data_IF_405561162152
#
_entry.id   IF_405561162152
#
_cell.length_a   1.000
_cell.length_b   1.000
_cell.length_c   1.000
_cell.angle_alpha   90.00
_cell.angle_beta   90.00
_cell.angle_gamma   90.00
#
_symmetry.space_group_name_H-M   'P 1'
#
loop_
_entity.id
_entity.type
_entity.pdbx_description
1 polymer ?
#
# COMPACT_ATOMS: atom_id res chain seq x y z
N UNK A 1 15.49 2.40 -14.90
CA UNK A 1 14.50 3.23 -14.98
C UNK A 1 13.65 2.39 -13.64
N UNK A 2 13.00 3.16 -12.17
CA UNK A 2 12.80 2.44 -10.93
C UNK A 2 11.44 2.32 -10.69
N UNK A 3 10.59 2.90 -12.17
CA UNK A 3 9.26 2.29 -12.28
C UNK A 3 8.31 3.35 -13.20
N UNK A 4 7.87 3.03 -14.18
CA UNK A 4 7.06 4.28 -15.21
C UNK A 4 6.16 4.94 -14.35
N UNK A 5 6.33 6.55 -14.49
CA UNK A 5 5.83 8.16 -14.28
C UNK A 5 4.43 7.71 -14.88
N UNK A 6 3.32 6.87 -14.51
CA UNK A 6 1.98 6.54 -15.18
C UNK A 6 1.22 6.66 -14.05
N UNK A 7 1.72 7.25 -12.28
CA UNK A 7 0.83 7.24 -10.98
C UNK A 7 0.58 5.89 -10.68
N UNK A 8 0.71 4.37 -11.92
CA UNK A 8 -0.28 3.60 -11.98
C UNK A 8 0.17 2.49 -10.63
N UNK A 9 -0.69 2.13 -9.95
CA UNK A 9 0.35 0.97 -8.58
C UNK A 9 0.33 -0.57 -9.38
N UNK A 10 1.39 -0.67 -9.15
CA UNK A 10 1.43 -2.30 -9.48
C UNK A 10 1.72 -3.14 -8.40
N UNK A 11 1.71 -4.21 -8.58
CA UNK A 11 2.11 -5.59 -7.64
C UNK A 11 3.61 -5.26 -7.53
N UNK A 12 4.02 -5.08 -6.48
CA UNK A 12 5.74 -5.42 -6.28
C UNK A 12 6.32 -6.77 -6.41
N UNK A 13 7.66 -7.29 -6.67
CA UNK A 13 7.97 -8.64 -6.78
C UNK A 13 8.53 -9.14 -5.12
N UNK A 14 8.20 -10.41 -5.23
CA UNK A 14 8.34 -11.01 -4.09
C UNK A 14 9.93 -11.02 -3.74
N UNK A 15 10.17 -10.25 -2.53
CA UNK A 15 11.63 -10.32 -2.22
C UNK A 15 12.14 -8.68 -2.77
N UNK A 16 11.21 -8.03 -3.17
CA UNK A 16 12.46 -6.90 -4.45
C UNK A 16 12.91 -5.75 -3.48
N UNK A 17 13.19 -6.25 -1.50
CA UNK A 17 13.76 -5.08 -0.85
C UNK A 17 15.27 -5.76 -1.13
N UNK A 18 15.53 -7.19 -1.80
CA UNK A 18 16.95 -7.52 -1.65
C UNK A 18 17.32 -6.73 -3.07
N UNK A 19 16.64 -6.87 -3.84
CA UNK A 19 17.05 -6.09 -5.24
C UNK A 19 17.48 -5.05 -5.06
N UNK A 20 16.39 -3.99 -4.05
CA UNK A 20 17.01 -2.34 -3.80
C UNK A 20 18.22 -2.23 -3.04
N UNK A 21 18.71 -3.32 -1.94
CA UNK A 21 19.34 -3.53 -1.70
C UNK A 21 20.75 -3.55 -2.39
N UNK A 22 20.81 -4.11 -3.26
CA UNK A 22 21.94 -4.49 -4.27
C UNK A 22 22.06 -3.70 -4.97
N UNK A 23 20.81 -2.60 -5.72
CA UNK A 23 20.60 -1.82 -6.18
C UNK A 23 21.26 -0.23 -5.45
N UNK A 24 21.21 -0.26 -4.09
CA UNK A 24 21.52 0.65 -3.50
C UNK A 24 23.36 0.46 -3.35
N UNK A 25 23.42 -0.64 -3.42
CA UNK A 25 25.54 -0.78 -2.81
C UNK A 25 25.60 -0.47 -4.13
N UNK A 26 25.47 -0.98 -5.44
CA UNK A 26 25.33 -0.59 -6.96
C UNK A 26 25.91 0.79 -7.01
N UNK A 27 24.94 2.20 -6.59
CA UNK A 27 24.70 3.02 -6.96
C UNK A 27 24.50 3.53 -5.54
N UNK A 28 26.10 4.01 -5.06
CA UNK A 28 26.22 4.84 -3.56
C UNK A 28 25.28 6.35 -3.54
N UNK A 29 25.38 6.78 -4.61
CA UNK A 29 25.42 8.15 -4.78
C UNK A 29 23.53 8.41 -4.96
N UNK A 30 22.81 7.06 -5.19
CA UNK A 30 21.21 7.23 -5.50
C UNK A 30 20.48 8.06 -4.39
N UNK A 31 20.88 8.54 -3.49
CA UNK A 31 19.90 9.30 -2.51
C UNK A 31 19.03 8.39 -1.43
N UNK A 32 19.08 7.23 -2.04
CA UNK A 32 18.24 5.88 -1.15
C UNK A 32 18.90 5.41 -0.34
N UNK A 33 18.22 4.64 0.56
CA UNK A 33 18.25 3.96 1.89
C UNK A 33 17.84 2.69 2.06
N UNK A 34 18.30 1.90 2.46
CA UNK A 34 17.60 0.24 2.58
C UNK A 34 16.64 0.73 3.61
N UNK A 35 16.49 1.35 4.52
CA UNK A 35 15.21 2.16 5.57
C UNK A 35 14.00 2.27 5.13
N UNK A 36 14.52 3.56 3.98
CA UNK A 36 13.49 4.28 3.25
C UNK A 36 12.84 3.45 2.55
N UNK A 37 13.58 2.42 1.57
CA UNK A 37 12.97 1.65 0.38
C UNK A 37 11.97 0.27 1.35
N UNK A 38 12.38 0.24 3.17
CA UNK A 38 11.56 -0.83 3.50
C UNK A 38 10.35 0.09 3.66
N UNK A 39 10.86 1.32 4.07
CA UNK A 39 9.35 2.24 4.87
C UNK A 39 8.14 2.30 3.67
N UNK A 40 8.45 2.45 2.56
CA UNK A 40 7.48 2.90 1.20
C UNK A 40 7.58 1.29 1.15
N UNK A 41 7.48 0.19 0.60
CA UNK A 41 7.71 -0.74 0.31
C UNK A 41 6.15 -1.17 1.18
N UNK A 42 6.36 -1.11 2.72
CA UNK A 42 5.53 -1.40 3.40
C UNK A 42 4.35 -0.55 3.58
N UNK A 43 3.93 0.68 3.38
CA UNK A 43 3.36 1.34 3.60
C UNK A 43 2.43 1.27 1.77
N UNK A 44 3.06 1.12 0.95
CA UNK A 44 2.56 0.76 -0.45
C UNK A 44 1.49 -0.36 -0.59
N UNK A 45 2.34 -1.61 -0.30
CA UNK A 45 1.43 -2.69 0.08
C UNK A 45 0.65 -3.32 1.41
N UNK A 46 -0.01 -2.21 2.45
CA UNK A 46 -0.73 -2.33 2.98
C UNK A 46 -2.13 -1.47 2.54
N UNK A 47 -1.81 -0.41 1.27
CA UNK A 47 -2.67 0.52 1.20
C UNK A 47 -4.10 -0.54 0.61
N UNK A 48 -5.36 -0.10 0.34
CA UNK A 48 -5.84 -0.47 -0.34
C UNK A 48 -5.89 -0.63 -2.00
N UNK A 49 -5.84 0.70 -2.87
CA UNK A 49 -5.02 0.41 -3.60
C UNK A 49 -4.37 -0.19 -4.34
N UNK A 50 -3.49 -0.68 -3.73
CA UNK A 50 -2.46 -1.77 -4.23
C UNK A 50 -3.06 -3.49 -3.68
N UNK A 51 -3.58 -3.43 -2.48
CA UNK A 51 -4.44 -4.80 -2.18
C UNK A 51 -5.52 -4.79 -3.13
N UNK A 52 -6.22 -3.98 -3.90
CA UNK A 52 -7.09 -4.68 -4.93
C UNK A 52 -6.89 -4.94 -6.13
N UNK A 53 -5.08 -4.90 -6.20
CA UNK A 53 -4.93 -5.72 -7.54
C UNK A 53 -4.53 -7.35 -7.19
N UNK A 54 -4.77 -7.48 -6.55
CA UNK A 54 -4.73 -9.12 -6.35
C UNK A 54 -5.62 -9.79 -6.75
N UNK A 55 -5.54 -10.21 -8.19
CA UNK A 55 -6.59 -10.69 -8.87
C UNK A 55 -6.21 -11.93 -9.38
N UNK A 56 -6.71 -13.16 -10.44
CA UNK A 56 -6.27 -14.07 -10.71
C UNK A 56 -5.16 -13.48 -11.82
N UNK A 57 -4.21 -14.31 -11.98
CA UNK A 57 -3.20 -13.55 -13.07
C UNK A 57 -2.35 -12.41 -13.09
N UNK A 58 -2.88 -11.65 -11.81
CA UNK A 58 -2.06 -10.60 -11.88
C UNK A 58 -0.77 -10.94 -11.40
N UNK A 59 -0.08 -9.91 -12.31
CA UNK A 59 1.73 -10.00 -12.57
C UNK A 59 1.88 -8.89 -11.28
N UNK A 60 3.58 -9.59 -10.97
CA UNK A 60 4.20 -9.46 -10.00
C UNK A 60 5.20 -8.20 -10.79
N UNK A 61 6.14 -6.92 -10.41
CA UNK A 61 6.94 -6.60 -11.16
C UNK A 61 7.93 -5.92 -10.45
N UNK A 62 9.41 -5.82 -10.57
CA UNK A 62 10.70 -6.20 -10.41
C UNK A 62 10.83 -4.49 -10.26
N UNK A 63 12.19 -4.38 -9.86
CA UNK A 63 12.29 -2.73 -9.56
C UNK A 63 12.91 -2.01 -11.36
N UNK A 64 12.88 -2.95 -12.33
CA UNK A 64 12.93 -2.42 -13.59
C UNK A 64 11.58 -2.05 -14.31
N UNK A 65 10.68 -2.23 -13.90
CA UNK A 65 9.31 -2.78 -14.34
C UNK A 65 8.97 -4.10 -15.01
N UNK A 66 9.89 -4.80 -15.17
CA UNK A 66 10.16 -6.32 -15.85
C UNK A 66 8.74 -7.50 -14.82
N UNK A 67 8.16 -8.10 -15.52
CA UNK A 67 7.42 -8.97 -15.18
C UNK A 67 8.04 -9.92 -14.47
N UNK A 68 7.33 -10.12 -12.92
CA UNK A 68 8.69 -11.04 -11.75
C UNK A 68 7.81 -11.82 -10.85
N UNK A 69 7.30 -12.87 -11.84
CA UNK A 69 6.19 -13.69 -10.99
C UNK A 69 4.72 -13.34 -11.29
N UNK A 70 3.97 -14.14 -10.71
CA UNK A 70 2.78 -13.84 -10.37
C UNK A 70 1.82 -13.81 -9.46
N UNK A 71 1.07 -13.67 -8.71
CA UNK A 71 0.02 -13.64 -7.43
C UNK A 71 -0.37 -15.16 -7.61
N UNK A 72 -0.35 -16.18 -6.42
CA UNK A 72 -1.30 -17.20 -5.99
C UNK A 72 -2.35 -16.96 -5.60
N UNK A 73 -3.20 -17.95 -5.49
CA UNK A 73 -4.89 -17.80 -5.42
C UNK A 73 -4.82 -17.72 -3.45
N UNK A 74 -3.72 -17.99 -2.61
CA UNK A 74 -3.80 -17.49 -1.59
C UNK A 74 -3.74 -16.37 -0.75
N UNK A 75 -2.68 -15.75 -1.73
CA UNK A 75 -2.38 -14.30 -1.54
C UNK A 75 -3.82 -13.58 -1.87
N UNK A 76 -4.46 -13.78 -2.99
CA UNK A 76 -5.77 -13.33 -3.65
C UNK A 76 -6.76 -13.11 -2.15
N UNK A 77 -7.05 -14.64 -2.02
CA UNK A 77 -7.45 -14.97 -0.47
C UNK A 77 -7.11 -13.60 0.72
N UNK A 78 -5.76 -13.77 0.81
CA UNK A 78 -5.73 -12.88 1.92
C UNK A 78 -5.47 -10.94 1.85
N UNK A 79 -5.65 -11.04 0.68
CA UNK A 79 -5.78 -9.64 0.28
C UNK A 79 -6.99 -9.02 0.30
N UNK A 80 -8.08 -9.99 -0.37
CA UNK A 80 -9.43 -10.05 -0.09
C UNK A 80 -9.64 -9.39 1.00
N UNK A 81 -9.41 -10.54 2.15
CA UNK A 81 -9.84 -10.36 3.73
C UNK A 81 -9.38 -9.04 4.45
N UNK A 82 -7.86 -8.60 4.04
CA UNK A 82 -7.90 -7.40 4.18
C UNK A 82 -8.50 -6.50 3.95
N UNK A 83 -8.33 -6.37 2.52
CA UNK A 83 -9.57 -5.17 2.21
C UNK A 83 -10.77 -4.76 2.87
N UNK A 84 -11.39 -5.68 2.72
CA UNK A 84 -13.02 -6.09 3.84
C UNK A 84 -12.24 -5.36 5.34
N UNK A 85 -11.28 -5.80 5.98
CA UNK A 85 -11.25 -5.34 7.39
C UNK A 85 -10.86 -3.76 7.44
N UNK A 86 -10.12 -3.23 6.54
CA UNK A 86 -9.80 -1.97 6.42
C UNK A 86 -10.87 -1.40 5.95
N UNK A 87 -11.52 -1.74 4.93
CA UNK A 87 -12.97 -0.78 4.49
C UNK A 87 -14.08 -0.90 5.77
N UNK A 88 -14.24 -1.78 6.62
CA UNK A 88 -15.31 -1.86 7.29
C UNK A 88 -14.54 -0.88 8.67
N UNK A 89 -13.12 -1.15 8.99
CA UNK A 89 -12.50 0.55 9.98
C UNK A 89 -12.65 1.47 9.43
N UNK A 90 -12.16 1.91 8.30
CA UNK A 90 -12.72 2.94 7.63
C UNK A 90 -14.55 3.73 8.27
N UNK A 91 -14.75 2.91 7.69
CA UNK A 91 -16.75 2.92 8.20
C UNK A 91 -17.24 2.90 9.62
N UNK A 92 -16.29 2.57 10.00
CA UNK A 92 -16.54 2.58 11.94
C UNK A 92 -16.43 3.94 11.96
N UNK A 93 -14.62 4.54 11.56
CA UNK A 93 -14.08 5.59 11.72
C UNK A 93 -14.93 7.30 11.31
N UNK A 94 -15.56 6.56 10.21
CA UNK A 94 -16.58 8.25 9.78
C UNK A 94 -17.79 7.71 10.52
N UNK A 95 -18.50 6.64 10.48
CA UNK A 95 -19.81 7.13 11.74
C UNK A 95 -19.10 7.27 12.67
N UNK A 96 -18.45 7.25 14.10
CA UNK A 96 -17.90 7.80 15.07
C UNK A 96 -17.79 9.26 14.75
N UNK A 97 -16.88 9.93 13.67
CA UNK A 97 -16.59 11.18 13.55
C UNK A 97 -18.06 12.02 13.23
N UNK A 98 -18.85 11.21 12.67
CA UNK A 98 -20.03 11.97 12.48
C UNK A 98 -21.15 12.20 13.73
N UNK A 99 -21.23 10.68 14.73
CA UNK A 99 -21.43 11.05 15.95
C UNK A 99 -20.73 11.97 16.43
N UNK A 100 -19.70 12.23 16.72
CA UNK A 100 -18.88 12.92 17.44
C UNK A 100 -19.34 14.95 16.94
N UNK A 101 -19.24 14.55 15.63
CA UNK A 101 -19.99 16.43 15.18
C UNK A 101 -21.27 16.85 15.45
N UNK A 102 -22.32 15.57 15.29
CA UNK A 102 -23.17 16.18 15.92
C UNK A 102 -23.53 16.28 17.21
N UNK A 103 -22.79 15.84 18.19
CA UNK A 103 -22.96 15.85 19.40
C UNK A 103 -22.02 17.07 20.11
N UNK A 104 -21.25 17.63 19.16
CA UNK A 104 -20.35 19.58 19.77
C UNK A 104 -21.39 20.48 19.07
N UNK A 105 -22.84 20.41 18.46
CA UNK A 105 -23.27 21.93 18.40
C UNK A 105 -24.26 22.12 19.28
N UNK A 106 -23.98 21.72 20.49
CA UNK A 106 -25.01 21.67 21.59
C UNK A 106 -24.71 22.57 22.81
N UNK A 107 -23.57 23.57 22.64
CA UNK A 107 -23.22 24.21 24.01
C UNK A 107 -23.18 25.36 23.34
N UNK A 108 -24.09 26.14 22.90
CA UNK A 108 -24.49 27.85 23.01
C UNK A 108 -25.47 28.22 23.66
N UNK A 109 -25.29 29.08 24.37
CA UNK A 109 -26.25 29.77 25.70
C UNK A 109 -26.80 28.96 26.74
N UNK A 110 -26.18 29.26 27.84
CA UNK A 110 -27.26 30.16 29.07
C UNK A 110 -26.21 31.67 29.37
N UNK A 111 -27.16 32.53 29.80
CA UNK A 111 -27.03 34.02 30.16
C UNK A 111 -26.10 33.67 31.82
#
# INVERSE_FOLDING_TARGET
>A
MLWPEDDAFRLIKVGILRDAEAFINENPDCGLTLPDCRCVFSWVTQGLPCLSLFTPGAVRYDLNGLPAGSVTEREILHARQTCERILRFQQQKAAQAQLNAASGDGDEKND
#
